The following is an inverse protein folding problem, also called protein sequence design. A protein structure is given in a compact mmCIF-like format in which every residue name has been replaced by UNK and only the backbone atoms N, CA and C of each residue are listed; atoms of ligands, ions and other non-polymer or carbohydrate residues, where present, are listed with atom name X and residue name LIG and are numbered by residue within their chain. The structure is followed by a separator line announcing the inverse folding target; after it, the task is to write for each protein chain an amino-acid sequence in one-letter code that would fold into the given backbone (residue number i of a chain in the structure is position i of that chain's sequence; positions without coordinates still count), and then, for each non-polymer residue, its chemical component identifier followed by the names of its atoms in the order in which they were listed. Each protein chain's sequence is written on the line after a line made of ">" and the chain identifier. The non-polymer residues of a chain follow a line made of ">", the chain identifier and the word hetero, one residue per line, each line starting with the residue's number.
data_IF_438370502289
#
_entry.id   IF_438370502289
#
_cell.length_a   1.000
_cell.length_b   1.000
_cell.length_c   1.000
_cell.angle_alpha   90.00
_cell.angle_beta   90.00
_cell.angle_gamma   90.00
#
_symmetry.space_group_name_H-M   'P 1'
#
loop_
_entity.id
_entity.type
_entity.pdbx_description
1 polymer ?
#
# COMPACT_ATOMS: atom_id res chain seq x y z
N UNK A 1 14.24 7.21 -5.80
CA UNK A 1 13.39 8.97 -5.64
C UNK A 1 12.42 8.67 -6.48
N UNK A 2 11.19 9.26 -6.13
CA UNK A 2 9.98 9.42 -7.11
C UNK A 2 10.07 10.42 -7.90
N UNK A 3 11.47 11.08 -8.03
CA UNK A 3 11.76 11.73 -9.53
C UNK A 3 12.18 11.02 -10.49
N UNK A 4 13.03 10.29 -9.87
CA UNK A 4 13.17 9.09 -11.05
C UNK A 4 12.15 8.08 -11.72
N UNK A 5 11.17 7.72 -10.64
CA UNK A 5 10.06 6.87 -11.03
C UNK A 5 9.56 8.01 -12.24
N UNK A 6 9.16 8.62 -12.29
CA UNK A 6 8.25 9.48 -13.48
C UNK A 6 9.51 9.96 -14.03
N UNK A 7 10.85 9.82 -14.44
CA UNK A 7 11.56 10.04 -15.68
C UNK A 7 11.75 8.56 -15.96
N UNK A 8 11.90 7.76 -15.18
CA UNK A 8 11.97 6.21 -16.02
C UNK A 8 11.16 6.14 -16.95
N UNK A 9 9.40 6.27 -16.19
CA UNK A 9 8.13 6.19 -16.99
C UNK A 9 8.17 6.64 -18.62
N UNK A 10 9.32 7.52 -18.61
CA UNK A 10 9.24 8.35 -19.54
C UNK A 10 9.89 8.40 -20.57
N UNK A 11 11.31 7.51 -20.55
CA UNK A 11 12.32 7.43 -21.42
C UNK A 11 12.47 6.38 -22.35
N UNK A 12 11.47 5.37 -22.46
CA UNK A 12 11.57 4.34 -23.29
C UNK A 12 9.96 3.98 -24.66
N UNK A 13 8.92 4.79 -24.29
CA UNK A 13 8.39 4.76 -25.01
C UNK A 13 7.55 6.35 -25.37
N UNK A 14 7.41 6.00 -27.07
CA UNK A 14 6.49 7.22 -27.11
C UNK A 14 6.15 8.13 -26.45
N UNK A 15 6.16 9.75 -26.18
CA UNK A 15 5.96 10.71 -25.23
C UNK A 15 4.55 10.41 -24.58
N UNK A 16 4.82 9.88 -23.78
CA UNK A 16 3.14 9.51 -22.80
C UNK A 16 3.11 10.82 -21.82
N UNK A 17 2.42 11.52 -22.18
CA UNK A 17 2.03 12.85 -21.26
C UNK A 17 1.07 12.08 -20.05
N UNK A 18 2.09 12.11 -19.31
CA UNK A 18 1.42 11.39 -17.42
C UNK A 18 0.25 12.62 -17.22
N UNK A 19 -0.44 11.63 -16.90
CA UNK A 19 -1.70 12.65 -16.88
C UNK A 19 -1.61 13.04 -15.16
N UNK A 20 -1.14 11.33 -14.29
CA UNK A 20 -1.58 11.80 -12.77
C UNK A 20 -1.02 10.45 -11.75
N UNK A 21 -0.57 10.99 -11.36
CA UNK A 21 0.18 9.64 -10.54
C UNK A 21 -1.01 9.71 -8.83
N UNK A 22 -1.44 8.59 -9.02
CA UNK A 22 -2.11 8.58 -7.36
C UNK A 22 -1.38 7.62 -6.85
N UNK A 23 -1.17 8.38 -5.47
CA UNK A 23 -0.23 7.55 -4.24
C UNK A 23 -1.38 7.19 -3.11
N UNK A 24 -1.68 6.02 -2.63
CA UNK A 24 -2.41 5.31 -1.90
C UNK A 24 -2.03 5.02 -0.22
N UNK A 25 -2.24 5.75 0.44
CA UNK A 25 -1.77 5.36 1.81
C UNK A 25 -2.66 5.29 3.03
N UNK A 26 -2.50 5.29 4.15
CA UNK A 26 -2.88 5.31 5.43
C UNK A 26 -2.49 6.71 6.53
N UNK A 27 -3.07 7.64 6.93
CA UNK A 27 -2.37 8.19 7.84
C UNK A 27 -1.26 7.28 8.84
N UNK A 28 -0.53 7.96 10.07
CA UNK A 28 -0.27 7.05 10.97
C UNK A 28 -0.96 6.79 11.84
N UNK A 29 -0.75 5.24 12.53
CA UNK A 29 -1.02 5.51 13.68
C UNK A 29 -0.76 6.55 15.13
N UNK A 30 -1.72 7.06 15.58
CA UNK A 30 -1.59 8.58 16.62
C UNK A 30 -2.15 8.35 18.19
N UNK A 31 -2.06 7.01 18.47
CA UNK A 31 -2.57 6.24 19.42
C UNK A 31 -1.96 5.89 20.45
N UNK A 32 -1.99 6.57 22.08
CA UNK A 32 -1.24 6.10 22.57
C UNK A 32 -1.28 4.64 23.25
N UNK A 33 -0.49 3.68 23.74
CA UNK A 33 -1.13 2.71 24.20
C UNK A 33 -0.22 1.79 25.01
N UNK A 34 -0.69 0.80 26.03
CA UNK A 34 -0.17 0.39 26.63
C UNK A 34 0.96 -1.15 26.46
N UNK A 35 1.83 -1.10 26.76
CA UNK A 35 2.57 -2.26 26.12
C UNK A 35 1.92 -3.07 27.23
N UNK A 36 1.49 -4.79 26.78
CA UNK A 36 0.75 -5.42 27.96
C UNK A 36 1.86 -6.32 28.53
N UNK A 37 3.37 -6.39 28.24
CA UNK A 37 4.05 -7.19 29.28
C UNK A 37 4.75 -6.19 29.59
N UNK A 38 5.01 -5.08 29.68
CA UNK A 38 6.14 -3.87 30.48
C UNK A 38 5.29 -3.05 31.12
N UNK A 39 3.75 -2.99 30.62
CA UNK A 39 3.28 -1.55 31.11
C UNK A 39 3.77 -0.39 30.82
N UNK A 40 4.74 -0.26 29.66
CA UNK A 40 5.15 0.78 29.43
C UNK A 40 3.96 1.59 28.43
N UNK A 41 4.00 2.90 28.60
CA UNK A 41 3.40 3.88 27.86
C UNK A 41 3.77 4.09 26.52
N UNK A 42 3.52 3.93 25.42
CA UNK A 42 4.54 4.20 24.06
C UNK A 42 3.22 4.77 23.27
N UNK A 43 3.68 6.16 22.91
CA UNK A 43 3.26 7.15 21.88
C UNK A 43 2.92 7.06 20.55
N UNK A 44 2.33 6.29 19.85
CA UNK A 44 2.47 6.04 17.95
C UNK A 44 2.67 7.01 17.49
N UNK A 45 2.07 8.38 17.71
CA UNK A 45 2.33 9.29 16.88
C UNK A 45 3.93 9.93 16.83
N UNK A 46 4.54 9.38 18.06
CA UNK A 46 6.03 9.98 18.26
C UNK A 46 7.09 8.58 17.84
N UNK A 47 6.70 7.55 16.90
CA UNK A 47 7.31 6.73 16.55
C UNK A 47 7.88 6.73 15.12
N UNK A 48 9.39 6.39 14.48
CA UNK A 48 10.13 6.58 13.46
C UNK A 48 9.03 6.30 12.14
N UNK A 49 8.42 5.74 12.32
CA UNK A 49 7.17 5.69 11.01
C UNK A 49 6.37 6.59 10.73
N UNK A 50 5.95 6.91 12.04
CA UNK A 50 4.79 8.40 11.42
C UNK A 50 5.65 9.01 11.90
N UNK A 51 6.32 9.55 11.74
CA UNK A 51 7.29 10.97 11.74
C UNK A 51 7.68 10.76 10.16
N UNK A 52 8.22 9.66 9.32
CA UNK A 52 8.74 9.36 8.18
C UNK A 52 7.36 9.61 7.72
N UNK A 53 5.94 9.17 7.52
CA UNK A 53 4.96 8.72 6.71
C UNK A 53 4.62 10.17 6.64
N UNK A 54 4.22 11.57 7.86
CA UNK A 54 3.77 12.33 7.84
C UNK A 54 4.84 13.69 6.93
N UNK A 55 6.20 13.02 7.17
CA UNK A 55 7.05 13.52 5.94
C UNK A 55 7.11 13.52 4.59
N UNK A 56 6.55 12.20 4.84
CA UNK A 56 6.25 11.67 3.11
C UNK A 56 5.11 12.66 2.54
N UNK A 57 3.98 12.10 3.28
CA UNK A 57 3.13 12.75 2.95
C UNK A 57 3.11 14.49 2.94
N UNK A 58 3.85 15.18 3.65
CA UNK A 58 3.51 16.55 3.27
C UNK A 58 4.42 16.72 1.69
N UNK A 59 5.51 15.64 1.50
CA UNK A 59 6.35 15.98 0.35
C UNK A 59 5.80 15.66 -0.80
N UNK A 60 4.81 14.28 -0.76
CA UNK A 60 3.77 14.08 -1.82
C UNK A 60 2.69 15.02 -2.06
N UNK A 61 2.49 15.88 -1.58
CA UNK A 61 1.28 16.97 -1.39
C UNK A 61 2.00 17.58 -2.34
N UNK A 62 2.85 18.30 -2.33
CA UNK A 62 3.64 19.16 -2.74
C UNK A 62 4.10 18.64 -4.56
N UNK A 63 4.10 17.37 -4.71
CA UNK A 63 4.58 16.86 -5.81
C UNK A 63 3.33 17.29 -7.39
N UNK A 64 4.10 17.79 -7.98
CA UNK A 64 3.19 18.19 -9.27
C UNK A 64 2.47 16.62 -10.33
N UNK A 65 1.39 16.92 -10.53
CA UNK A 65 0.63 15.55 -11.03
C UNK A 65 0.02 14.39 -9.69
N UNK A 66 0.41 14.56 -8.39
CA UNK A 66 0.51 13.39 -7.78
C UNK A 66 -0.95 13.87 -6.91
N UNK A 67 -1.55 13.05 -6.71
CA UNK A 67 -2.92 12.90 -5.80
C UNK A 67 -3.06 12.03 -4.66
N UNK A 68 -2.52 12.71 -3.42
CA UNK A 68 -2.71 11.80 -1.85
C UNK A 68 -4.09 11.49 -2.01
N UNK A 69 -3.52 9.85 -1.71
CA UNK A 69 -4.88 9.56 -1.31
C UNK A 69 -5.11 8.63 0.00
N UNK A 70 -5.32 9.21 0.77
CA UNK A 70 -5.70 8.50 2.08
C UNK A 70 -6.67 7.82 2.70
N UNK A 71 -6.56 6.16 2.90
CA UNK A 71 -7.64 5.62 3.63
C UNK A 71 -7.54 6.07 4.87
N UNK A 72 -8.10 5.30 6.07
CA UNK A 72 -8.16 5.02 7.40
C UNK A 72 -7.65 4.19 7.99
N UNK A 73 -6.99 4.54 9.18
CA UNK A 73 -7.11 3.54 10.35
C UNK A 73 -8.20 3.51 11.05
N UNK A 74 -8.12 1.91 11.48
CA UNK A 74 -9.23 1.36 12.35
C UNK A 74 -8.75 1.58 13.72
N UNK A 75 -8.71 2.98 14.76
CA UNK A 75 -7.70 2.89 15.43
C UNK A 75 -8.51 2.03 16.48
N UNK A 76 -9.70 1.91 16.93
CA UNK A 76 -10.46 0.87 17.30
C UNK A 76 -9.83 -0.47 17.46
N UNK A 77 -9.62 -1.00 15.87
CA UNK A 77 -9.19 -2.37 15.85
C UNK A 77 -7.76 -2.50 16.57
N UNK A 78 -6.76 -1.88 16.97
CA UNK A 78 -5.50 -2.02 16.78
C UNK A 78 -5.61 -2.17 18.58
N UNK A 79 -4.69 -3.18 18.31
CA UNK A 79 -4.44 -4.55 19.38
C UNK A 79 -2.94 -5.03 19.56
N UNK A 80 -2.64 -5.10 20.60
CA UNK A 80 -1.16 -5.98 20.60
C UNK A 80 -1.67 -7.25 19.98
N UNK A 81 -0.66 -7.63 19.25
CA UNK A 81 -0.06 -9.17 18.51
C UNK A 81 1.32 -9.89 18.91
N UNK A 82 1.58 -11.04 19.40
CA UNK A 82 2.54 -11.40 19.11
C UNK A 82 3.21 -11.35 17.72
N UNK A 83 4.73 -11.09 17.92
CA UNK A 83 5.19 -10.92 16.39
C UNK A 83 5.25 -12.05 15.41
N UNK A 84 4.90 -12.57 13.99
CA UNK A 84 4.62 -14.03 13.74
C UNK A 84 5.48 -14.84 14.11
N UNK A 85 6.81 -14.37 13.85
CA UNK A 85 8.31 -15.45 14.39
C UNK A 85 7.80 -15.94 15.59
N UNK A 86 7.11 -15.07 16.53
CA UNK A 86 7.35 -15.41 18.33
C UNK A 86 6.06 -16.52 18.03
N UNK A 87 5.48 -16.04 17.55
CA UNK A 87 3.75 -16.68 17.19
C UNK A 87 3.86 -18.11 16.56
N UNK A 88 4.44 -18.11 15.62
CA UNK A 88 4.83 -19.30 15.51
C UNK A 88 6.37 -20.66 16.41
N UNK A 89 6.79 -19.68 16.74
CA UNK A 89 7.61 -20.42 17.87
C UNK A 89 7.15 -21.18 19.24
N UNK A 90 5.93 -20.30 20.06
CA UNK A 90 5.03 -20.37 20.60
C UNK A 90 4.21 -21.55 20.54
N UNK A 91 3.57 -21.73 19.17
CA UNK A 91 2.76 -22.76 18.27
C UNK A 91 3.18 -23.90 18.21
N UNK A 92 4.94 -23.89 18.07
CA UNK A 92 5.95 -25.35 18.04
C UNK A 92 6.19 -25.84 19.40
N UNK A 93 5.85 -25.17 20.34
CA UNK A 93 6.69 -25.60 22.08
C UNK A 93 7.89 -25.20 22.03
N UNK A 94 8.33 -23.95 20.85
CA UNK A 94 10.15 -24.00 20.88
C UNK A 94 10.32 -22.81 22.00
N UNK A 95 9.26 -22.31 22.30
CA UNK A 95 9.51 -21.39 23.57
C UNK A 95 8.36 -21.11 24.71
N UNK A 96 8.52 -21.12 25.47
CA UNK A 96 7.23 -20.84 26.64
C UNK A 96 6.52 -19.55 27.14
N UNK A 97 5.61 -19.01 26.91
CA UNK A 97 4.83 -17.93 26.60
C UNK A 97 5.25 -16.93 27.67
N UNK A 98 5.78 -17.49 28.50
CA UNK A 98 6.35 -16.58 30.12
C UNK A 98 7.52 -16.19 29.82
N UNK A 99 8.62 -16.78 28.70
CA UNK A 99 10.02 -15.73 28.14
C UNK A 99 9.68 -15.09 27.33
N UNK A 100 8.31 -14.48 26.48
CA UNK A 100 7.48 -13.40 25.62
C UNK A 100 7.98 -11.82 26.64
N UNK A 101 8.72 -11.54 25.83
CA UNK A 101 9.48 -9.83 26.17
C UNK A 101 8.68 -8.68 25.64
N UNK A 102 9.03 -7.27 25.67
CA UNK A 102 8.43 -6.17 25.17
C UNK A 102 8.69 -5.79 24.05
N UNK A 103 9.53 -7.01 23.42
CA UNK A 103 9.88 -6.53 22.09
C UNK A 103 9.05 -7.65 21.26
N UNK A 104 8.64 -8.96 21.66
CA UNK A 104 8.26 -9.94 21.09
C UNK A 104 6.56 -9.60 20.56
N UNK A 105 6.16 -8.77 20.84
CA UNK A 105 4.83 -8.26 20.62
C UNK A 105 4.65 -6.61 19.24
N UNK A 106 4.07 -6.64 18.72
CA UNK A 106 3.22 -5.56 17.45
C UNK A 106 1.99 -5.46 17.75
N UNK A 107 1.95 -3.85 17.48
CA UNK A 107 0.43 -3.77 16.83
C UNK A 107 0.20 -4.07 15.64
N UNK A 108 -0.96 -4.94 15.88
CA UNK A 108 -1.98 -4.31 14.24
C UNK A 108 -2.96 -4.19 14.35
N UNK A 109 -3.41 -2.53 13.10
CA UNK A 109 -4.07 -1.91 12.83
C UNK A 109 -4.66 -1.99 11.41
N UNK A 110 -5.77 -2.36 10.97
CA UNK A 110 -6.47 -2.65 10.03
C UNK A 110 -6.79 -1.73 9.32
N UNK A 111 -5.97 -1.42 8.12
CA UNK A 111 -6.41 0.17 7.20
C UNK A 111 -7.97 -0.45 6.54
N UNK A 112 -8.41 0.71 6.15
CA UNK A 112 -9.64 0.34 5.33
C UNK A 112 -9.59 1.43 4.41
N UNK A 113 -10.18 0.91 3.07
CA UNK A 113 -10.74 2.09 2.01
C UNK A 113 -9.37 2.26 1.52
N UNK A 114 -8.32 1.61 1.70
CA UNK A 114 -7.52 2.14 0.24
C UNK A 114 -7.84 1.50 -0.85
N UNK A 115 -7.94 -0.28 -1.22
CA UNK A 115 -8.43 -0.59 -2.17
C UNK A 115 -9.87 -0.45 -3.05
N UNK A 116 -10.63 0.23 -1.75
CA UNK A 116 -12.06 0.67 -2.50
C UNK A 116 -11.47 1.83 -3.31
N UNK A 117 -10.74 2.76 -2.60
CA UNK A 117 -10.37 4.15 -3.78
C UNK A 117 -9.57 3.79 -4.78
N UNK A 118 -8.81 3.07 -4.98
CA UNK A 118 -7.96 2.18 -6.16
C UNK A 118 -8.95 1.86 -7.09
N UNK A 119 -9.59 1.17 -6.83
CA UNK A 119 -10.60 0.56 -7.61
C UNK A 119 -11.71 1.61 -8.12
N UNK A 120 -12.40 2.23 -7.36
CA UNK A 120 -12.72 3.66 -7.60
C UNK A 120 -12.28 4.69 -8.41
N UNK A 121 -10.88 5.16 -8.14
CA UNK A 121 -10.04 6.14 -8.99
C UNK A 121 -10.31 5.32 -10.25
N UNK A 122 -9.27 4.16 -10.47
CA UNK A 122 -9.44 3.14 -12.09
C UNK A 122 -10.71 3.29 -12.77
N UNK A 123 -11.80 3.15 -12.13
CA UNK A 123 -13.51 3.59 -12.84
C UNK A 123 -13.65 4.94 -13.47
N UNK A 124 -13.25 5.30 -12.34
CA UNK A 124 -13.47 7.09 -12.49
C UNK A 124 -12.97 7.50 -13.88
N UNK A 125 -11.11 7.19 -14.11
CA UNK A 125 -10.67 7.68 -14.84
C UNK A 125 -11.14 6.75 -16.21
N UNK A 126 -11.03 5.41 -16.46
CA UNK A 126 -11.88 5.05 -17.62
C UNK A 126 -13.14 5.25 -18.12
N UNK A 127 -14.38 5.43 -17.20
CA UNK A 127 -15.43 6.29 -17.80
C UNK A 127 -15.18 7.25 -18.38
N UNK A 128 -14.50 8.26 -17.42
CA UNK A 128 -14.46 9.78 -18.18
C UNK A 128 -13.27 9.69 -19.45
N UNK A 129 -12.41 8.44 -19.48
CA UNK A 129 -11.64 8.34 -20.42
C UNK A 129 -10.19 9.24 -20.68
N UNK A 130 -9.92 9.64 -19.09
CA UNK A 130 -9.03 10.55 -18.83
C UNK A 130 -7.60 10.28 -18.91
N UNK A 131 -7.67 9.01 -19.40
CA UNK A 131 -5.72 8.23 -19.94
C UNK A 131 -6.36 7.03 -20.75
N UNK A 132 -5.88 6.37 -21.67
CA UNK A 132 -5.55 5.83 -22.27
C UNK A 132 -5.04 4.75 -21.55
N UNK A 133 -3.88 4.74 -20.74
CA UNK A 133 -2.86 3.73 -20.00
C UNK A 133 -2.93 4.08 -18.74
N UNK A 134 -3.55 2.75 -18.00
CA UNK A 134 -3.12 2.65 -16.33
C UNK A 134 -1.95 1.67 -16.42
N UNK A 135 -0.96 2.54 -15.17
CA UNK A 135 -0.08 1.76 -14.66
C UNK A 135 -0.66 1.70 -12.93
N UNK A 136 -0.69 -0.03 -12.74
CA UNK A 136 -1.08 -0.50 -11.19
C UNK A 136 0.13 -0.72 -10.84
N UNK A 137 0.99 -0.41 -9.74
CA UNK A 137 1.58 -0.88 -8.95
C UNK A 137 0.72 -1.73 -7.79
N UNK A 138 1.12 -2.59 -7.82
CA UNK A 138 0.89 -3.74 -6.93
C UNK A 138 0.80 -5.11 -7.82
N UNK A 139 0.51 -5.88 -5.94
CA UNK A 139 0.54 -7.66 -6.46
C UNK A 139 -0.88 -7.87 -6.30
N UNK A 140 -2.03 -7.46 -5.75
CA UNK A 140 -3.32 -7.70 -5.30
C UNK A 140 -4.31 -8.08 -6.05
N UNK A 141 -4.77 -9.51 -5.93
CA UNK A 141 -6.06 -10.39 -6.74
C UNK A 141 -7.30 -9.17 -6.51
N UNK A 142 -7.07 -8.46 -5.12
CA UNK A 142 -8.51 -7.86 -5.35
C UNK A 142 -8.94 -6.79 -6.20
N UNK A 143 -7.81 -6.36 -7.34
CA UNK A 143 -7.57 -5.57 -8.72
C UNK A 143 -8.39 -6.57 -9.80
N UNK A 144 -8.30 -7.53 -9.71
CA UNK A 144 -8.80 -7.83 -11.00
C UNK A 144 -10.42 -7.50 -11.40
N UNK A 145 -10.90 -7.31 -10.90
CA UNK A 145 -12.35 -6.83 -11.12
C UNK A 145 -12.10 -5.31 -11.71
N UNK A 146 -11.20 -4.00 -11.44
CA UNK A 146 -10.96 -2.92 -11.82
C UNK A 146 -10.08 -3.40 -12.95
N UNK A 147 -9.02 -3.94 -13.06
CA UNK A 147 -8.23 -4.36 -14.43
C UNK A 147 -9.72 -4.90 -15.59
N UNK A 148 -10.38 -5.89 -15.67
CA UNK A 148 -11.49 -6.38 -15.99
C UNK A 148 -12.24 -4.96 -16.46
N UNK A 149 -12.34 -4.33 -15.85
CA UNK A 149 -13.48 -3.09 -16.32
C UNK A 149 -12.64 -2.29 -17.23
N UNK A 150 -11.49 -1.51 -16.61
CA UNK A 150 -10.63 -1.08 -17.65
C UNK A 150 -10.20 -1.18 -19.09
N UNK A 151 -9.74 -2.72 -19.03
CA UNK A 151 -9.50 -3.46 -20.13
C UNK A 151 -10.86 -3.29 -21.07
N UNK A 152 -12.22 -4.20 -20.76
CA UNK A 152 -12.91 -3.52 -21.48
C UNK A 152 -13.76 -2.13 -21.90
N UNK A 153 -12.85 -1.27 -21.34
CA UNK A 153 -13.35 -0.19 -22.04
C UNK A 153 -12.20 0.91 -22.63
N UNK A 154 -11.55 0.06 -23.10
CA UNK A 154 -10.52 0.10 -24.00
C UNK A 154 -9.16 0.72 -23.56
N UNK A 155 -8.87 0.05 -21.92
CA UNK A 155 -7.50 1.52 -21.31
C UNK A 155 -6.23 0.45 -21.47
N UNK A 156 -5.48 0.46 -21.66
CA UNK A 156 -4.24 -0.49 -21.83
C UNK A 156 -3.87 0.12 -20.25
N UNK A 157 -4.41 -1.75 -19.73
CA UNK A 157 -4.03 -2.04 -18.41
C UNK A 157 -2.62 -2.71 -18.16
N UNK A 158 -1.56 -1.73 -17.60
CA UNK A 158 0.21 -2.12 -17.06
C UNK A 158 -0.03 -2.87 -15.74
N UNK A 159 0.67 -3.45 -15.63
CA UNK A 159 0.82 -4.11 -13.80
C UNK A 159 2.75 -3.87 -13.75
N UNK A 160 2.86 -3.72 -13.16
CA UNK A 160 4.07 -3.30 -11.98
C UNK A 160 4.14 -3.77 -10.79
N UNK A 161 4.34 -5.15 -10.61
CA UNK A 161 4.42 -5.60 -8.87
C UNK A 161 5.20 -6.00 -8.33
N UNK A 162 6.75 -4.70 -8.56
CA UNK A 162 7.35 -4.53 -7.90
C UNK A 162 8.37 -6.08 -7.45
N UNK A 163 8.78 -6.60 -8.63
CA UNK A 163 9.15 -7.80 -8.54
C UNK A 163 8.81 -9.27 -7.49
N UNK A 164 7.45 -8.67 -7.11
CA UNK A 164 6.58 -9.59 -6.24
C UNK A 164 5.97 -10.38 -7.49
N UNK A 165 5.74 -12.21 -6.58
CA UNK A 165 4.94 -12.90 -7.51
C UNK A 165 3.51 -12.36 -7.99
N UNK A 166 3.05 -12.49 -9.13
CA UNK A 166 1.80 -12.69 -9.49
C UNK A 166 0.69 -13.35 -9.67
N UNK A 167 -0.29 -13.58 -8.75
CA UNK A 167 -1.41 -14.01 -9.00
C UNK A 167 -1.93 -14.38 -10.42
N UNK A 168 -1.96 -15.86 -10.64
CA UNK A 168 -2.51 -15.95 -12.54
C UNK A 168 -3.71 -15.56 -12.93
N UNK A 169 -4.61 -15.17 -11.65
CA UNK A 169 -5.73 -14.65 -12.04
C UNK A 169 -5.75 -12.84 -12.37
N UNK A 170 -5.07 -12.43 -12.17
CA UNK A 170 -4.67 -10.83 -11.71
C UNK A 170 -3.86 -11.26 -13.55
N UNK A 171 -2.94 -11.54 -13.73
CA UNK A 171 -1.74 -11.82 -14.91
C UNK A 171 -2.90 -12.46 -16.23
N UNK A 172 -3.55 -13.14 -16.28
CA UNK A 172 -5.08 -12.93 -16.98
C UNK A 172 -5.58 -11.92 -17.52
N UNK A 173 -5.44 -11.08 -16.73
CA UNK A 173 -6.48 -9.66 -17.37
C UNK A 173 -5.43 -8.54 -16.68
N UNK A 174 -4.02 -8.62 -17.42
CA UNK A 174 -3.57 -7.05 -17.86
C UNK A 174 -3.21 -7.19 -19.16
N UNK A 175 -2.54 -6.08 -20.15
CA UNK A 175 -2.48 -6.07 -21.10
C UNK A 175 -0.88 -6.22 -21.28
N UNK A 176 -0.36 -5.79 -19.96
CA UNK A 176 1.69 -5.70 -20.06
C UNK A 176 1.94 -5.68 -18.83
N UNK A 177 3.56 -6.27 -18.58
CA UNK A 177 4.03 -6.43 -17.08
C UNK A 177 5.07 -5.50 -17.17
N UNK A 178 4.96 -4.67 -16.54
CA UNK A 178 6.53 -3.42 -16.20
C UNK A 178 7.13 -3.77 -14.90
N UNK A 179 8.22 -3.84 -14.79
CA UNK A 179 9.30 -3.90 -13.87
C UNK A 179 10.01 -2.36 -13.34
N UNK A 180 9.82 -1.87 -12.45
CA UNK A 180 10.52 -0.10 -12.66
C UNK A 180 11.49 -0.16 -12.04
N UNK A 181 12.33 -1.62 -11.62
CA UNK A 181 13.56 -1.15 -10.72
C UNK A 181 14.45 -2.64 -10.99
#
# INVERSE_FOLDING_TARGET
>A
SLKHLSQKINKKEQEDDLYRIFFYDCAPLEKKMHNPISGKSIDFSKSEEAIFRRDLHQKLIKTRKLALRLGKLSEKSAKWIFKPEIAEKILKKQIDIKSVGENDVTIDVRQKGVDMRIALDIASITFKKQANRIVLVSGDSDFVPAAKLARREGIDFILDPMWQKIPDDLFEHIDGLRSTY
#
